data_IF_989655290363
#
_entry.id   IF_989655290363
#
_cell.length_a   1.000
_cell.length_b   1.000
_cell.length_c   1.000
_cell.angle_alpha   90.00
_cell.angle_beta   90.00
_cell.angle_gamma   90.00
#
_symmetry.space_group_name_H-M   'P 1'
#
loop_
_entity.id
_entity.type
_entity.pdbx_description
1 polymer ?
#
# COMPACT_ATOMS: atom_id res chain seq x y z
N UNK A 1 19.23 19.38 -11.88
CA UNK A 1 19.00 20.80 -12.47
C UNK A 1 17.64 20.78 -13.12
N UNK A 2 16.69 20.98 -12.13
CA UNK A 2 15.57 20.83 -13.10
C UNK A 2 14.65 22.37 -13.70
N UNK A 3 15.70 23.54 -13.42
CA UNK A 3 14.94 24.53 -13.98
C UNK A 3 16.31 25.76 -13.61
N UNK A 4 17.45 25.45 -14.13
CA UNK A 4 18.89 26.57 -13.98
C UNK A 4 19.04 27.12 -12.56
N UNK A 5 18.01 27.07 -12.04
CA UNK A 5 17.98 27.90 -10.19
C UNK A 5 19.01 26.33 -9.22
N UNK A 6 19.30 27.00 -8.20
CA UNK A 6 20.10 25.85 -7.30
C UNK A 6 18.96 25.65 -6.37
N UNK A 7 19.52 24.30 -5.84
CA UNK A 7 18.46 23.94 -4.82
C UNK A 7 18.47 24.99 -3.43
N UNK A 8 19.15 25.59 -2.96
CA UNK A 8 19.19 26.87 -2.05
C UNK A 8 18.01 27.98 -2.39
N UNK A 9 17.85 28.61 -4.05
CA UNK A 9 17.22 29.42 -4.21
C UNK A 9 15.47 28.76 -4.44
N UNK A 10 15.81 27.74 -4.82
CA UNK A 10 14.16 26.72 -5.37
C UNK A 10 13.26 26.76 -3.00
N UNK A 11 13.98 26.89 -2.76
CA UNK A 11 13.61 26.43 -1.31
C UNK A 11 13.46 27.68 -0.87
N UNK A 12 14.27 28.62 -1.12
CA UNK A 12 14.16 30.03 -0.35
C UNK A 12 12.96 30.85 -1.07
N UNK A 13 12.74 30.23 -2.40
CA UNK A 13 11.30 30.99 -3.23
C UNK A 13 10.50 30.60 -2.53
N UNK A 14 9.79 28.74 -2.40
CA UNK A 14 9.01 28.64 -1.64
C UNK A 14 8.32 28.75 -0.05
N UNK A 15 9.56 29.29 0.44
CA UNK A 15 9.11 29.80 1.63
C UNK A 15 8.94 31.16 1.74
N UNK A 16 9.46 31.91 1.02
CA UNK A 16 8.72 33.43 0.61
C UNK A 16 7.29 33.42 -0.09
N UNK A 17 7.19 32.53 -0.52
CA UNK A 17 5.68 32.50 -0.97
C UNK A 17 5.23 32.07 0.27
N UNK A 18 5.48 31.21 0.73
CA UNK A 18 4.32 29.94 2.27
C UNK A 18 3.83 31.34 3.04
N UNK A 19 5.54 31.57 3.22
CA UNK A 19 5.39 32.85 4.99
C UNK A 19 4.80 33.86 4.35
N UNK A 20 5.37 34.50 3.60
CA UNK A 20 5.28 35.87 3.13
C UNK A 20 3.65 36.15 2.35
N UNK A 21 3.28 35.38 0.98
CA UNK A 21 2.55 35.68 0.36
C UNK A 21 1.03 34.82 1.29
N UNK A 22 1.54 33.65 1.14
CA UNK A 22 0.33 32.80 1.59
C UNK A 22 0.30 32.88 3.27
N UNK A 23 0.79 33.37 4.18
CA UNK A 23 1.28 33.92 5.65
C UNK A 23 1.36 32.22 6.77
N UNK A 24 1.45 31.46 5.72
CA UNK A 24 1.60 29.83 6.20
C UNK A 24 3.16 29.79 7.28
N UNK A 25 3.18 29.01 8.05
CA UNK A 25 4.41 28.58 8.82
C UNK A 25 5.17 27.28 8.11
N UNK A 26 6.04 26.98 7.72
CA UNK A 26 6.56 26.03 7.28
C UNK A 26 7.00 25.19 8.66
N UNK A 27 6.62 24.20 8.60
CA UNK A 27 6.88 23.36 9.77
C UNK A 27 8.59 22.56 9.95
N UNK A 28 9.84 22.96 10.47
CA UNK A 28 11.22 22.60 10.17
C UNK A 28 11.19 20.74 10.67
N UNK A 29 10.46 20.44 11.49
CA UNK A 29 10.39 18.55 11.78
C UNK A 29 9.79 17.91 11.04
N UNK A 30 9.19 18.45 9.93
CA UNK A 30 8.21 17.75 8.69
C UNK A 30 8.78 18.09 7.29
N UNK A 31 9.66 19.19 7.23
CA UNK A 31 10.05 19.81 6.11
C UNK A 31 11.72 19.48 5.68
N UNK A 32 11.99 18.61 4.72
CA UNK A 32 13.45 18.16 4.72
C UNK A 32 13.37 18.39 3.45
N UNK A 33 14.97 18.78 3.07
CA UNK A 33 15.19 18.56 1.55
C UNK A 33 16.13 17.37 1.25
N UNK A 34 15.78 16.57 0.42
CA UNK A 34 16.27 14.74 0.56
C UNK A 34 17.30 15.08 -1.09
N UNK A 35 17.68 14.33 -1.19
CA UNK A 35 18.57 13.39 -2.37
C UNK A 35 18.01 12.12 -2.42
N UNK A 36 16.99 11.92 -3.19
CA UNK A 36 16.25 10.86 -3.74
C UNK A 36 17.26 10.03 -4.68
N UNK A 37 18.42 10.33 -4.44
CA UNK A 37 19.43 8.99 -5.30
C UNK A 37 20.03 8.35 -4.13
N UNK A 38 20.06 8.87 -2.84
CA UNK A 38 21.03 7.93 -1.56
C UNK A 38 19.25 8.04 -1.00
N UNK A 39 18.42 8.82 -1.16
CA UNK A 39 17.31 8.36 0.37
C UNK A 39 15.85 8.02 -0.31
N UNK A 40 15.33 6.68 0.51
CA UNK A 40 13.77 6.74 0.02
C UNK A 40 12.91 7.97 0.98
N UNK A 41 12.05 8.32 -0.12
CA UNK A 41 11.19 9.55 0.22
C UNK A 41 9.67 8.79 0.78
N UNK A 42 9.11 9.48 1.85
CA UNK A 42 8.00 8.99 1.97
C UNK A 42 6.87 10.53 1.79
N UNK A 43 5.55 10.31 0.77
CA UNK A 43 4.63 10.96 0.82
C UNK A 43 3.75 10.29 0.39
N UNK A 44 2.69 10.86 0.96
CA UNK A 44 1.22 10.27 0.65
C UNK A 44 0.99 8.99 0.48
N UNK A 45 1.68 7.85 1.75
CA UNK A 45 1.66 6.42 2.24
C UNK A 45 2.78 5.94 1.30
N UNK A 46 3.52 6.41 -0.15
CA UNK A 46 4.05 5.68 -0.79
C UNK A 46 5.38 5.90 -0.34
N UNK A 47 6.01 4.99 -0.76
CA UNK A 47 7.66 5.05 -0.62
C UNK A 47 8.33 5.20 -2.18
N UNK A 48 9.00 6.24 -2.33
CA UNK A 48 9.57 6.92 -3.49
C UNK A 48 11.18 6.54 -3.60
N UNK A 49 11.72 5.99 -4.27
CA UNK A 49 13.28 5.91 -4.43
C UNK A 49 14.01 5.92 -5.95
N UNK A 50 14.77 6.08 -6.83
CA UNK A 50 15.53 6.27 -7.68
C UNK A 50 16.05 5.06 -8.00
N UNK A 51 16.34 4.07 -8.73
CA UNK A 51 17.09 2.73 -9.23
C UNK A 51 17.67 3.01 -10.48
N UNK A 52 18.86 2.28 -10.42
CA UNK A 52 19.23 1.83 -11.47
C UNK A 52 18.85 0.43 -12.33
N UNK A 53 18.33 0.76 -13.54
CA UNK A 53 17.74 -0.25 -14.45
C UNK A 53 18.85 -1.50 -14.66
N UNK A 54 19.13 -2.84 -14.56
CA UNK A 54 19.96 -3.80 -14.43
C UNK A 54 19.98 -3.97 -15.99
N UNK A 55 19.14 -3.70 -16.66
CA UNK A 55 19.18 -4.21 -18.11
C UNK A 55 19.38 -3.29 -18.83
N UNK A 56 19.23 -1.64 -18.98
CA UNK A 56 18.95 -0.25 -19.61
C UNK A 56 19.78 0.52 -18.69
N UNK A 57 20.95 0.26 -17.62
CA UNK A 57 21.76 1.23 -16.88
C UNK A 57 20.63 2.22 -16.70
N UNK A 58 19.48 2.87 -17.20
CA UNK A 58 18.83 3.81 -16.79
C UNK A 58 18.39 4.21 -15.99
N UNK A 59 18.54 5.63 -15.08
CA UNK A 59 17.77 5.68 -13.79
C UNK A 59 16.43 6.24 -13.77
N UNK A 60 15.39 5.15 -12.85
CA UNK A 60 14.10 5.66 -12.80
C UNK A 60 13.63 5.72 -11.23
N UNK A 61 12.40 5.74 -11.14
CA UNK A 61 11.75 6.58 -9.55
C UNK A 61 10.64 4.96 -9.62
N UNK A 62 11.25 4.27 -8.49
CA UNK A 62 9.95 2.94 -8.20
C UNK A 62 9.07 3.86 -7.56
N UNK A 63 8.12 3.30 -7.42
CA UNK A 63 6.73 4.08 -6.10
C UNK A 63 6.32 3.00 -5.79
N UNK A 64 5.92 2.64 -4.19
CA UNK A 64 4.99 1.61 -3.57
C UNK A 64 4.56 1.65 -2.38
N UNK A 65 3.99 1.06 -1.68
CA UNK A 65 3.66 1.27 -0.15
C UNK A 65 4.13 1.78 0.43
N UNK A 66 4.12 2.59 1.39
CA UNK A 66 5.20 2.34 2.64
C UNK A 66 5.29 1.20 3.38
N UNK A 67 5.65 0.97 4.52
CA UNK A 67 5.57 0.07 5.63
C UNK A 67 4.42 0.71 6.25
N UNK A 68 4.55 1.82 6.61
CA UNK A 68 3.15 2.49 7.32
C UNK A 68 1.87 1.83 7.08
N UNK A 69 1.61 2.28 5.51
CA UNK A 69 0.67 2.32 4.78
C UNK A 69 0.32 0.05 5.10
N UNK A 70 1.47 -0.52 4.76
CA UNK A 70 1.32 -1.83 4.89
C UNK A 70 1.03 -2.40 6.19
N UNK A 71 1.56 -1.63 7.19
CA UNK A 71 0.77 -2.21 8.40
C UNK A 71 -0.38 -1.98 9.12
N UNK A 72 -1.20 -0.26 7.96
CA UNK A 72 -2.33 -0.44 8.35
C UNK A 72 -3.13 -1.21 7.44
N UNK A 73 -3.39 -1.70 6.35
CA UNK A 73 -4.00 -2.33 5.83
C UNK A 73 -3.92 -4.15 6.57
N UNK A 74 -2.93 -4.66 7.00
CA UNK A 74 -2.94 -5.71 7.94
C UNK A 74 -3.49 -5.42 9.13
N UNK A 75 -3.87 -4.62 9.85
CA UNK A 75 -4.32 -4.11 11.17
C UNK A 75 -6.01 -4.16 10.37
N UNK A 76 -6.54 -3.82 9.55
CA UNK A 76 -8.08 -3.41 8.92
C UNK A 76 -8.32 -5.07 8.71
N UNK A 77 -7.52 -5.91 7.99
CA UNK A 77 -7.68 -7.02 7.70
C UNK A 77 -8.15 -7.97 8.84
N UNK A 78 -6.55 -7.63 9.90
CA UNK A 78 -7.21 -8.67 11.26
C UNK A 78 -8.26 -8.11 12.08
N UNK A 79 -8.85 -7.12 11.88
CA UNK A 79 -9.64 -6.78 12.86
C UNK A 79 -11.44 -7.05 11.70
N UNK A 80 -11.24 -7.26 10.48
CA UNK A 80 -12.36 -7.33 9.66
C UNK A 80 -12.64 -9.16 10.04
N UNK A 81 -11.09 -9.84 9.86
CA UNK A 81 -11.16 -11.36 10.03
C UNK A 81 -10.53 -11.43 11.40
N UNK A 82 -11.61 -10.96 12.18
CA UNK A 82 -11.30 -11.78 13.68
C UNK A 82 -12.38 -12.33 14.00
N UNK A 83 -11.88 -13.74 14.37
CA UNK A 83 -13.26 -14.99 14.38
C UNK A 83 -13.86 -14.79 15.63
N UNK A 84 -13.28 -13.55 16.75
CA UNK A 84 -14.48 -13.59 17.71
C UNK A 84 -15.43 -12.54 17.27
N UNK A 85 -15.27 -11.93 15.97
CA UNK A 85 -16.35 -10.94 15.80
C UNK A 85 -17.59 -12.29 15.52
N UNK A 86 -18.83 -11.17 15.82
CA UNK A 86 -20.26 -12.07 15.62
C UNK A 86 -20.61 -11.80 14.00
N UNK A 87 -19.96 -11.58 13.24
CA UNK A 87 -20.50 -11.79 11.56
C UNK A 87 -20.27 -13.37 10.88
N UNK A 88 -20.90 -13.69 10.22
CA UNK A 88 -20.62 -14.43 9.60
C UNK A 88 -19.60 -14.20 8.39
N UNK A 89 -19.42 -15.56 7.59
CA UNK A 89 -18.28 -15.94 6.22
C UNK A 89 -18.41 -14.41 5.44
N UNK A 90 -19.85 -14.63 4.89
CA UNK A 90 -20.23 -13.55 3.76
C UNK A 90 -19.68 -12.34 3.91
N UNK A 91 -20.61 -11.70 5.51
CA UNK A 91 -20.10 -10.34 5.79
C UNK A 91 -18.90 -10.15 5.90
N UNK A 92 -17.84 -11.08 6.63
CA UNK A 92 -16.69 -10.64 6.61
C UNK A 92 -15.80 -10.79 5.15
N UNK A 93 -16.34 -11.28 3.90
CA UNK A 93 -16.02 -11.46 2.30
C UNK A 93 -16.15 -10.02 2.12
N UNK A 94 -17.68 -9.79 2.30
CA UNK A 94 -18.09 -8.56 2.30
C UNK A 94 -16.93 -7.41 2.20
N UNK A 95 -16.89 -7.14 3.90
CA UNK A 95 -16.33 -6.36 4.26
C UNK A 95 -14.62 -5.88 3.85
N UNK A 96 -14.00 -7.10 3.72
CA UNK A 96 -12.53 -7.75 3.00
C UNK A 96 -12.83 -6.96 1.37
N UNK A 97 -13.92 -6.65 0.46
CA UNK A 97 -13.95 -6.81 -0.52
C UNK A 97 -13.72 -5.49 -1.09
N UNK A 98 -14.52 -4.65 0.03
CA UNK A 98 -14.51 -3.24 0.19
C UNK A 98 -12.92 -2.81 0.31
N UNK A 99 -12.58 -3.17 1.36
CA UNK A 99 -11.52 -2.84 1.70
C UNK A 99 -10.28 -2.73 0.72
N UNK A 100 -9.83 -4.14 0.23
CA UNK A 100 -9.35 -4.32 -0.69
C UNK A 100 -8.60 -3.74 -1.90
N UNK A 101 -10.38 -3.41 -2.73
CA UNK A 101 -10.72 -2.43 -4.03
C UNK A 101 -9.99 -1.64 -3.58
N UNK A 102 -10.69 -0.94 -2.45
CA UNK A 102 -10.17 0.80 -2.78
C UNK A 102 -8.72 0.76 -2.62
N UNK A 103 -8.18 0.12 -1.40
CA UNK A 103 -6.64 0.14 -0.97
C UNK A 103 -5.85 -0.77 -2.75
N UNK A 104 -5.97 -1.44 -3.24
CA UNK A 104 -5.37 -1.90 -4.38
C UNK A 104 -5.96 -0.73 -5.35
N UNK A 105 -6.43 -0.36 -5.70
CA UNK A 105 -6.80 0.83 -6.90
C UNK A 105 -6.38 1.57 -6.39
N UNK A 106 -5.99 2.33 -5.21
CA UNK A 106 -5.17 3.25 -5.06
C UNK A 106 -3.68 3.35 -5.19
N UNK A 107 -3.08 2.19 -4.86
CA UNK A 107 -1.82 1.68 -4.56
C UNK A 107 -1.48 0.92 -6.05
N UNK A 108 -2.48 1.06 -6.81
CA UNK A 108 -2.24 0.34 -8.41
C UNK A 108 -0.97 0.96 -9.16
N UNK A 109 -0.66 1.93 -8.98
CA UNK A 109 0.29 2.92 -9.64
C UNK A 109 1.88 2.10 -9.36
N UNK A 110 2.42 1.39 -10.63
CA UNK A 110 4.13 1.54 -10.62
C UNK A 110 3.83 0.02 -10.42
N UNK A 111 4.70 0.10 -8.97
CA UNK A 111 5.85 -0.76 -8.44
C UNK A 111 5.30 -1.57 -7.44
N UNK A 112 3.85 -2.29 -7.40
CA UNK A 112 3.29 -2.13 -6.04
C UNK A 112 3.25 -3.92 -5.78
N UNK A 113 3.63 -4.09 -7.21
CA UNK A 113 3.13 -6.15 -6.90
C UNK A 113 3.64 -7.02 -6.08
N UNK A 114 5.04 -6.81 -5.48
CA UNK A 114 5.17 -7.78 -4.67
C UNK A 114 4.75 -7.34 -3.41
N UNK A 115 4.10 -5.82 -2.97
CA UNK A 115 3.13 -5.69 -1.71
C UNK A 115 1.78 -6.27 -2.36
N UNK A 116 1.33 -6.71 -3.01
CA UNK A 116 0.35 -6.61 -3.17
C UNK A 116 -0.04 -8.64 -3.20
N UNK A 117 0.97 -9.06 -3.99
CA UNK A 117 0.85 -10.49 -3.39
C UNK A 117 1.23 -10.92 -2.09
N UNK A 118 1.58 -10.11 -1.15
CA UNK A 118 1.97 -10.33 0.18
C UNK A 118 0.48 -9.94 0.81
N UNK A 119 -0.40 -8.93 0.71
CA UNK A 119 -1.17 -8.87 1.10
C UNK A 119 -2.53 -9.89 0.87
N UNK A 120 -2.34 -10.43 -0.92
CA UNK A 120 -3.03 -11.47 -0.67
C UNK A 120 -2.74 -13.13 -0.43
N UNK A 121 -1.30 -13.08 -0.12
CA UNK A 121 -1.42 -14.24 1.13
C UNK A 121 -1.29 -14.21 2.24
N UNK A 122 -1.35 -12.78 2.90
CA UNK A 122 -1.82 -12.98 4.70
C UNK A 122 -3.48 -12.94 4.25
N UNK A 123 -3.87 -12.05 3.21
CA UNK A 123 -5.86 -11.93 3.68
C UNK A 123 -6.37 -13.40 3.36
N UNK A 124 -5.98 -14.46 2.21
CA UNK A 124 -5.81 -15.82 2.15
C UNK A 124 -5.50 -16.42 3.34
N UNK A 125 -4.64 -16.47 4.02
CA UNK A 125 -4.65 -16.95 5.27
C UNK A 125 -5.69 -16.69 6.21
N UNK A 126 -5.93 -15.10 6.52
CA UNK A 126 -6.78 -15.23 7.61
C UNK A 126 -8.35 -15.40 7.29
N UNK A 127 -8.77 -15.13 6.07
CA UNK A 127 -10.13 -15.85 5.51
C UNK A 127 -9.92 -17.32 6.14
N UNK A 128 -9.25 -18.21 5.27
CA UNK A 128 -9.43 -19.38 6.00
C UNK A 128 -9.11 -19.52 7.40
N UNK A 129 -8.46 -18.91 8.36
CA UNK A 129 -8.41 -19.14 9.70
C UNK A 129 -10.01 -18.68 10.09
N UNK A 130 -10.26 -17.77 10.15
CA UNK A 130 -11.53 -17.11 9.87
C UNK A 130 -12.70 -18.75 9.94
N UNK A 131 -13.13 -18.95 9.00
CA UNK A 131 -14.02 -20.03 8.66
C UNK A 131 -13.50 -21.41 9.29
N UNK A 132 -12.28 -21.23 9.76
CA UNK A 132 -11.95 -23.06 10.67
C UNK A 132 -12.32 -22.66 11.76
N UNK A 133 -11.91 -21.33 12.75
CA UNK A 133 -12.44 -21.28 13.79
C UNK A 133 -14.05 -20.98 14.45
N UNK A 134 -14.69 -20.60 13.41
CA UNK A 134 -16.31 -20.35 12.92
C UNK A 134 -16.72 -22.03 12.96
N UNK A 135 -16.42 -22.63 12.18
CA UNK A 135 -16.09 -24.15 12.71
C UNK A 135 -15.62 -25.46 13.61
N UNK A 136 -15.29 -24.53 14.51
CA UNK A 136 -14.97 -25.01 15.90
C UNK A 136 -13.74 -26.15 15.45
N UNK A 137 -13.09 -25.53 14.60
CA UNK A 137 -11.80 -26.65 14.06
C UNK A 137 -10.78 -25.90 13.58
N UNK A 138 -9.38 -26.94 14.91
CA UNK A 138 -7.67 -26.19 14.45
C UNK A 138 -7.41 -25.89 13.23
N UNK A 139 -6.04 -24.92 13.84
CA UNK A 139 -5.50 -25.32 12.27
C UNK A 139 -6.05 -23.84 11.06
N UNK A 140 -4.83 -23.75 10.16
CA UNK A 140 -5.06 -22.80 9.17
C UNK A 140 -5.92 -23.13 7.51
N UNK A 141 -6.17 -24.52 7.91
CA UNK A 141 -7.23 -24.94 6.99
C UNK A 141 -6.99 -25.30 5.40
N UNK A 142 -5.36 -25.30 5.23
CA UNK A 142 -4.68 -24.98 4.00
C UNK A 142 -5.45 -25.90 3.07
N UNK A 143 -5.54 -27.30 3.32
CA UNK A 143 -5.91 -28.75 3.04
C UNK A 143 -7.24 -29.01 3.03
N UNK A 144 -7.95 -28.03 3.54
CA UNK A 144 -9.52 -28.32 3.67
C UNK A 144 -10.18 -27.01 2.64
N UNK A 145 -9.74 -26.10 3.02
CA UNK A 145 -10.37 -25.01 2.44
C UNK A 145 -9.78 -24.55 0.75
N UNK A 146 -9.62 -24.98 -0.09
CA UNK A 146 -8.99 -24.86 -1.64
C UNK A 146 -8.95 -23.74 -2.00
N UNK A 147 -8.08 -23.09 -2.86
CA UNK A 147 -8.50 -21.63 -3.17
C UNK A 147 -9.55 -21.15 -3.98
N UNK A 148 -9.82 -21.89 -5.47
CA UNK A 148 -11.20 -22.35 -5.57
C UNK A 148 -12.32 -21.85 -4.92
N UNK A 149 -12.57 -22.24 -3.64
CA UNK A 149 -13.42 -22.20 -3.11
C UNK A 149 -13.56 -20.74 -2.41
N UNK A 150 -12.63 -19.74 -2.09
CA UNK A 150 -12.18 -18.86 -1.27
C UNK A 150 -12.51 -17.75 -2.46
N UNK A 151 -12.02 -17.67 -3.85
CA UNK A 151 -12.04 -17.04 -4.92
C UNK A 151 -13.18 -17.08 -6.07
N UNK A 152 -13.75 -18.52 -5.95
CA UNK A 152 -14.91 -18.72 -7.31
C UNK A 152 -16.19 -18.98 -5.81
N UNK A 153 -16.29 -19.41 -5.21
CA UNK A 153 -17.53 -19.59 -4.67
C UNK A 153 -17.70 -18.31 -3.41
N UNK A 154 -17.14 -17.75 -3.19
CA UNK A 154 -16.86 -17.13 -1.68
C UNK A 154 -16.63 -15.76 -2.29
N UNK A 155 -16.31 -15.36 -3.75
CA UNK A 155 -16.22 -13.96 -4.54
C UNK A 155 -15.16 -13.57 -3.27
N UNK A 156 -13.92 -14.25 -2.99
CA UNK A 156 -12.40 -13.06 -2.45
C UNK A 156 -12.14 -12.31 -3.32
N UNK A 157 -11.80 -11.37 -2.84
CA UNK A 157 -11.53 -10.49 -4.01
C UNK A 157 -9.90 -10.70 -4.44
N UNK A 158 -9.80 -10.50 -5.84
CA UNK A 158 -8.75 -11.52 -6.70
C UNK A 158 -7.92 -10.54 -7.90
N UNK A 159 -7.96 -8.86 -7.72
CA UNK A 159 -7.29 -8.32 -8.76
C UNK A 159 -6.31 -7.48 -7.98
N UNK A 160 -5.47 -7.96 -7.95
CA UNK A 160 -3.95 -7.75 -7.25
C UNK A 160 -2.97 -6.99 -8.59
N UNK A 161 -3.86 -6.47 -9.86
CA UNK A 161 -2.67 -6.55 -11.03
C UNK A 161 -2.37 -4.49 -10.81
N UNK A 162 -1.00 -5.02 -11.37
CA UNK A 162 -0.28 -3.14 -10.79
C UNK A 162 -0.82 -2.22 -12.70
N UNK A 163 -0.84 -1.12 -12.35
CA UNK A 163 -1.69 -0.27 -13.70
C UNK A 163 -0.32 0.31 -13.82
N UNK A 164 0.58 0.61 -15.23
CA UNK A 164 1.31 1.13 -16.19
C UNK A 164 0.66 2.14 -16.51
N UNK A 165 -0.17 2.99 -16.02
CA UNK A 165 -0.45 4.20 -16.41
C UNK A 165 0.92 5.16 -16.43
N UNK A 166 1.22 5.75 -17.43
CA UNK A 166 2.00 6.97 -17.23
C UNK A 166 1.74 8.38 -16.73
N UNK A 167 1.92 8.26 -15.03
CA UNK A 167 1.69 10.01 -14.33
C UNK A 167 2.20 10.75 -15.76
#
# INVERSE_FOLDING_TARGET
>A
MVSGHSERWLYQRLKDIVEGELVLKISKDKSKVVDVEKEVVGFLGFEIKRVKSRRSGKKYAICYPSKKAMKGIYEKVRKIANPLTPIGVEDMIRRLNRLLRGWVNYFRIGHASKWFSKIKDYVTMKVRRFIRKKQNKAGLGWKAIKREYLYKDLGLYNDYRVSWRSA
#
